data_IF_983184640498
#
_entry.id   IF_983184640498
#
_cell.length_a   1.000
_cell.length_b   1.000
_cell.length_c   1.000
_cell.angle_alpha   90.00
_cell.angle_beta   90.00
_cell.angle_gamma   90.00
#
_symmetry.space_group_name_H-M   'P 1'
#
loop_
_entity.id
_entity.type
_entity.pdbx_description
1 polymer ?
#
# COMPACT_ATOMS: atom_id res chain seq x y z
N UNK A 1 21.09 -7.13 -5.87
CA UNK A 1 20.28 -7.79 -6.49
C UNK A 1 19.07 -6.57 -6.73
N UNK A 2 17.95 -6.75 -8.10
CA UNK A 2 17.19 -6.11 -8.74
C UNK A 2 15.82 -6.00 -7.61
N UNK A 3 15.50 -5.36 -6.83
CA UNK A 3 13.55 -5.02 -6.43
C UNK A 3 13.33 -4.56 -7.47
N UNK A 4 12.15 -4.91 -7.83
CA UNK A 4 10.63 -3.94 -9.05
C UNK A 4 9.83 -3.88 -7.91
N UNK A 5 9.24 -2.63 -7.46
CA UNK A 5 7.98 -2.12 -6.63
C UNK A 5 7.24 -1.39 -7.31
N UNK A 6 5.93 -1.72 -6.75
CA UNK A 6 4.69 -1.02 -7.12
C UNK A 6 5.15 0.74 -6.67
N UNK A 7 4.83 1.89 -7.76
CA UNK A 7 5.21 3.41 -7.14
C UNK A 7 3.99 3.77 -7.42
N UNK A 8 3.32 4.48 -6.64
CA UNK A 8 2.39 5.63 -6.72
C UNK A 8 2.57 6.47 -6.88
N UNK A 9 2.31 7.47 -8.61
CA UNK A 9 2.68 8.21 -8.41
C UNK A 9 1.73 9.44 -8.62
N UNK A 10 1.52 11.13 -8.30
CA UNK A 10 0.67 11.82 -8.36
C UNK A 10 1.06 13.34 -8.30
N UNK A 11 0.56 13.85 -9.21
CA UNK A 11 0.70 15.42 -8.72
C UNK A 11 0.34 16.44 -8.08
N UNK A 12 0.82 16.82 -7.65
CA UNK A 12 0.59 17.66 -6.46
C UNK A 12 0.49 19.15 -6.64
N UNK A 13 0.00 20.28 -6.29
CA UNK A 13 -0.22 21.82 -7.14
C UNK A 13 0.89 22.52 -7.08
N UNK A 14 0.88 23.13 -8.30
CA UNK A 14 1.76 23.95 -8.75
C UNK A 14 2.72 23.12 -10.01
N UNK A 15 4.16 22.88 -9.42
CA UNK A 15 5.32 21.70 -10.42
C UNK A 15 5.66 20.93 -9.36
N UNK A 16 4.75 20.24 -8.68
CA UNK A 16 5.24 19.42 -7.50
C UNK A 16 4.64 18.24 -7.81
N UNK A 17 5.34 17.00 -7.45
CA UNK A 17 5.08 15.80 -7.74
C UNK A 17 4.69 14.60 -6.51
N UNK A 18 4.02 13.84 -6.05
CA UNK A 18 3.73 13.02 -4.96
C UNK A 18 4.34 11.80 -5.60
N UNK A 19 4.85 10.26 -4.65
CA UNK A 19 5.35 9.45 -4.82
C UNK A 19 5.66 8.76 -3.74
N UNK A 20 4.79 6.88 -3.85
CA UNK A 20 5.10 6.30 -2.83
C UNK A 20 4.69 5.06 -3.13
N UNK A 21 5.46 3.98 -2.13
CA UNK A 21 5.69 2.34 -2.32
C UNK A 21 4.56 2.03 -1.31
N UNK A 22 3.28 1.67 -2.11
CA UNK A 22 2.10 1.34 -1.26
C UNK A 22 2.19 -0.04 -0.51
N UNK A 23 3.13 -0.76 -0.78
CA UNK A 23 3.68 -2.65 0.14
C UNK A 23 3.97 -2.03 1.37
N UNK A 24 4.78 -0.98 1.92
CA UNK A 24 4.80 -0.83 2.56
C UNK A 24 4.25 0.30 4.18
N UNK A 25 4.47 -0.44 5.26
CA UNK A 25 4.09 0.49 6.05
C UNK A 25 5.03 0.55 7.27
N UNK A 26 5.49 1.57 8.59
CA UNK A 26 4.86 2.90 7.38
C UNK A 26 5.45 2.69 6.20
N UNK A 27 4.55 3.89 5.73
CA UNK A 27 4.79 4.25 4.41
C UNK A 27 6.16 5.01 3.83
N UNK A 28 6.81 4.30 2.82
CA UNK A 28 7.72 5.12 2.27
C UNK A 28 7.35 6.68 0.85
N UNK A 29 7.53 7.13 1.34
CA UNK A 29 6.68 8.83 0.65
C UNK A 29 7.46 9.76 0.26
N UNK A 30 7.78 10.80 -0.63
CA UNK A 30 8.35 11.88 -0.80
C UNK A 30 7.44 12.73 -1.78
N UNK A 31 8.42 13.94 -1.63
CA UNK A 31 7.11 15.19 -2.78
C UNK A 31 8.20 15.75 -2.91
N UNK A 32 8.11 16.45 -4.11
CA UNK A 32 9.05 17.38 -4.61
C UNK A 32 9.45 17.56 -6.41
N UNK A 33 9.94 18.13 -7.04
CA UNK A 33 10.19 18.99 -8.08
C UNK A 33 9.90 17.73 -9.39
N UNK A 34 10.43 16.90 -9.76
CA UNK A 34 10.46 15.87 -10.42
C UNK A 34 10.57 14.43 -9.92
N UNK A 35 9.79 13.64 -10.83
CA UNK A 35 9.61 12.48 -10.39
C UNK A 35 11.41 11.83 -10.44
N UNK A 36 12.18 11.90 -10.90
CA UNK A 36 13.13 11.54 -11.70
C UNK A 36 13.96 11.63 -10.03
N UNK A 37 14.34 12.58 -9.75
CA UNK A 37 14.93 12.76 -7.99
C UNK A 37 13.83 12.23 -7.21
N UNK A 38 12.86 11.92 -7.14
CA UNK A 38 12.02 11.14 -6.12
C UNK A 38 12.13 9.55 -6.25
N UNK A 39 12.12 9.12 -7.20
CA UNK A 39 12.94 7.56 -7.79
C UNK A 39 14.01 7.32 -7.09
N UNK A 40 15.17 8.41 -7.10
CA UNK A 40 16.43 7.98 -6.42
C UNK A 40 16.12 8.22 -4.99
N UNK A 41 15.82 8.82 -4.09
CA UNK A 41 15.48 9.24 -3.05
C UNK A 41 14.73 8.20 -2.38
N UNK A 42 13.56 7.35 -3.21
CA UNK A 42 12.42 6.76 -3.09
C UNK A 42 14.07 5.09 -3.12
N UNK A 43 14.50 4.68 -3.99
CA UNK A 43 14.70 3.77 -4.12
C UNK A 43 16.44 3.46 -3.03
N UNK A 44 16.88 4.57 -2.45
CA UNK A 44 17.78 4.73 -1.65
C UNK A 44 16.92 4.19 0.01
N UNK A 45 15.88 5.11 -0.14
CA UNK A 45 15.06 4.70 0.98
C UNK A 45 14.74 3.21 1.44
N UNK A 46 14.31 2.54 0.19
CA UNK A 46 13.55 1.03 -0.25
C UNK A 46 14.94 0.26 0.32
N UNK A 47 15.86 0.80 -0.02
CA UNK A 47 17.40 0.09 -0.07
C UNK A 47 17.56 -0.28 1.44
N UNK A 48 17.82 1.03 1.68
CA UNK A 48 18.02 0.60 3.43
C UNK A 48 17.05 0.15 4.12
N UNK A 49 16.05 0.23 3.89
CA UNK A 49 14.79 -0.50 4.64
C UNK A 49 15.20 -2.00 4.38
N UNK A 50 15.43 -2.38 2.98
CA UNK A 50 15.13 -4.09 3.02
C UNK A 50 16.65 -4.33 3.88
N UNK A 51 17.89 -3.92 3.62
CA UNK A 51 18.83 -4.53 4.43
C UNK A 51 18.76 -4.59 5.88
N UNK A 52 18.25 -3.31 6.21
CA UNK A 52 17.64 -3.79 7.53
C UNK A 52 16.60 -4.65 8.10
N UNK A 53 15.96 -5.22 6.80
CA UNK A 53 14.74 -6.10 7.42
C UNK A 53 15.03 -7.27 7.77
N UNK A 54 14.08 -7.96 8.36
CA UNK A 54 14.19 -9.23 9.23
C UNK A 54 13.64 -10.53 7.79
N UNK A 55 14.72 -10.72 7.18
CA UNK A 55 14.51 -12.39 6.02
C UNK A 55 13.48 -12.55 5.80
N UNK A 56 12.68 -13.07 6.76
CA UNK A 56 11.35 -13.22 7.01
C UNK A 56 10.36 -12.33 6.02
N UNK A 57 10.78 -10.97 5.59
CA UNK A 57 9.49 -10.05 5.28
C UNK A 57 10.26 -10.01 3.90
N UNK A 58 11.33 -10.69 3.32
CA UNK A 58 11.25 -10.51 1.84
C UNK A 58 10.90 -10.79 0.92
N UNK A 59 9.62 -11.24 0.99
CA UNK A 59 8.43 -11.41 0.29
C UNK A 59 7.72 -10.30 -0.32
N UNK A 60 7.92 -9.52 0.63
CA UNK A 60 6.74 -7.98 0.36
C UNK A 60 7.77 -7.16 -0.18
N UNK A 61 8.83 -7.51 -0.81
CA UNK A 61 10.19 -6.83 -2.21
C UNK A 61 9.50 -7.56 -3.23
N UNK A 62 9.18 -8.21 -3.08
CA UNK A 62 8.68 -9.08 -4.62
C UNK A 62 7.18 -8.47 -5.50
N UNK A 63 7.45 -8.28 -6.76
CA UNK A 63 6.70 -7.54 -7.44
C UNK A 63 5.59 -8.84 -7.89
N UNK A 64 4.14 -8.85 -7.77
CA UNK A 64 3.36 -9.75 -8.28
C UNK A 64 3.16 -9.72 -9.92
N UNK A 65 2.85 -10.76 -10.54
CA UNK A 65 3.04 -10.63 -12.36
C UNK A 65 1.61 -9.57 -12.57
N UNK A 66 0.24 -9.98 -11.70
CA UNK A 66 -0.53 -9.78 -11.87
C UNK A 66 -0.68 -8.32 -10.83
N UNK A 67 -0.60 -6.62 -11.31
CA UNK A 67 -0.77 -5.17 -11.18
C UNK A 67 -1.50 -4.23 -11.51
N UNK A 68 -2.28 -4.03 -11.05
CA UNK A 68 -3.24 -2.80 -11.32
C UNK A 68 -3.41 -1.71 -10.38
N UNK A 69 -3.50 0.12 -10.97
CA UNK A 69 -4.13 0.76 -10.24
C UNK A 69 -5.74 0.56 -10.28
N UNK A 70 -6.22 0.73 -9.79
CA UNK A 70 -7.80 0.69 -9.78
C UNK A 70 -8.33 1.89 -9.00
N UNK A 71 -9.11 2.86 -9.59
CA UNK A 71 -9.63 3.85 -8.73
C UNK A 71 -11.68 3.99 -8.65
N UNK A 72 -11.60 3.27 -7.42
CA UNK A 72 -13.11 2.87 -6.61
C UNK A 72 -13.65 4.08 -6.27
N UNK A 73 -14.98 4.35 -7.05
CA UNK A 73 -15.63 5.19 -6.08
C UNK A 73 -16.52 4.35 -5.01
N UNK A 74 -16.09 5.27 -3.81
CA UNK A 74 -16.75 4.95 -2.40
C UNK A 74 -18.11 5.16 -2.14
N UNK A 75 -19.04 5.38 -2.09
CA UNK A 75 -20.46 5.62 -1.14
C UNK A 75 -20.70 4.07 -0.56
N UNK A 76 -20.24 4.54 1.09
CA UNK A 76 -21.02 3.83 1.50
C UNK A 76 -21.18 4.01 3.01
N UNK A 77 -22.33 3.15 3.85
CA UNK A 77 -22.71 3.83 5.34
C UNK A 77 -22.34 2.08 5.86
N UNK A 78 -21.10 2.90 7.36
CA UNK A 78 -21.30 1.53 8.25
C UNK A 78 -21.60 2.38 9.49
N UNK A 79 -22.38 1.46 10.40
CA UNK A 79 -22.68 1.35 12.09
C UNK A 79 -22.74 0.34 13.18
N UNK A 80 -21.96 1.25 14.05
CA UNK A 80 -21.91 0.01 15.54
C UNK A 80 -23.06 0.33 16.42
N UNK A 81 -23.73 -0.39 16.36
CA UNK A 81 -24.77 0.13 17.29
C UNK A 81 -24.45 -0.49 18.43
N UNK A 82 -23.36 -0.56 19.40
CA UNK A 82 -23.34 -1.37 20.38
C UNK A 82 -22.59 0.09 20.99
N UNK A 83 -21.33 0.84 19.56
CA UNK A 83 -20.89 2.27 20.34
C UNK A 83 -21.45 3.05 20.14
N UNK A 84 -22.78 3.09 19.60
CA UNK A 84 -23.73 4.32 18.49
C UNK A 84 -23.00 4.86 17.64
N UNK A 85 -21.87 4.38 17.02
CA UNK A 85 -20.84 4.97 15.95
C UNK A 85 -22.11 5.06 14.64
N UNK A 86 -22.11 6.21 13.80
CA UNK A 86 -22.39 6.04 12.21
C UNK A 86 -21.27 6.60 11.17
N UNK A 87 -20.80 5.82 10.58
CA UNK A 87 -19.79 6.28 9.57
C UNK A 87 -20.54 6.49 8.20
N UNK A 88 -20.49 8.01 7.30
CA UNK A 88 -21.11 7.85 6.28
C UNK A 88 -19.21 8.43 5.06
N UNK A 89 -19.41 7.50 4.40
CA UNK A 89 -18.07 7.50 3.32
C UNK A 89 -18.37 7.64 2.25
N UNK A 90 -17.58 8.71 1.28
CA UNK A 90 -17.97 9.22 0.11
C UNK A 90 -16.78 10.13 -0.46
N UNK A 91 -16.11 9.27 -1.43
CA UNK A 91 -15.28 9.47 -2.01
C UNK A 91 -14.63 8.90 -3.25
N UNK A 92 -13.44 8.45 -3.68
CA UNK A 92 -12.44 8.03 -4.80
C UNK A 92 -11.28 7.37 -3.93
N UNK A 93 -11.24 6.48 -3.70
CA UNK A 93 -10.14 5.05 -3.21
C UNK A 93 -9.03 4.83 -4.58
N UNK A 94 -7.97 5.45 -4.45
CA UNK A 94 -7.09 4.55 -5.14
C UNK A 94 -6.48 3.02 -4.28
N UNK A 95 -6.35 2.07 -5.16
CA UNK A 95 -6.36 0.80 -4.70
C UNK A 95 -5.18 0.09 -5.69
N UNK A 96 -4.35 -0.41 -5.34
CA UNK A 96 -3.30 -1.53 -5.85
C UNK A 96 -3.72 -2.63 -5.59
N UNK A 97 -4.30 -3.36 -6.85
CA UNK A 97 -4.95 -4.70 -6.74
C UNK A 97 -3.54 -5.42 -7.65
N UNK A 98 -3.57 -6.69 -7.00
CA UNK A 98 -2.31 -7.40 -6.90
C UNK A 98 -2.75 -9.13 -6.71
N UNK A 99 -2.07 -9.83 -7.90
CA UNK A 99 -2.30 -10.94 -7.86
C UNK A 99 -1.20 -12.08 -8.04
N UNK A 100 -1.23 -12.82 -7.02
CA UNK A 100 0.04 -14.26 -7.59
C UNK A 100 -0.56 -15.57 -8.75
N UNK A 101 -0.37 -15.85 -9.84
CA UNK A 101 -1.39 -16.86 -10.10
C UNK A 101 -1.61 -18.29 -9.39
N UNK A 102 -0.69 -18.68 -8.37
CA UNK A 102 -1.44 -19.71 -7.52
C UNK A 102 -2.32 -19.50 -6.32
N UNK A 103 -2.78 -18.56 -6.41
CA UNK A 103 -3.56 -17.46 -5.15
C UNK A 103 -4.98 -17.99 -6.16
N UNK A 104 -6.23 -18.27 -4.87
CA UNK A 104 -7.43 -18.00 -5.47
C UNK A 104 -7.82 -16.65 -5.52
N UNK A 105 -7.41 -15.84 -4.80
CA UNK A 105 -7.51 -14.43 -4.32
C UNK A 105 -6.89 -13.41 -5.42
N UNK A 106 -6.97 -11.88 -4.63
CA UNK A 106 -6.85 -10.84 -5.34
C UNK A 106 -5.99 -10.20 -3.97
N UNK A 107 -5.33 -9.40 -3.80
CA UNK A 107 -4.86 -8.39 -2.70
C UNK A 107 -5.44 -7.05 -3.24
N UNK A 108 -6.02 -6.49 -2.55
CA UNK A 108 -6.13 -4.79 -2.47
C UNK A 108 -5.42 -4.52 -1.50
N UNK A 109 -4.63 -3.12 -1.36
CA UNK A 109 -3.98 -2.45 -0.70
C UNK A 109 -4.53 -1.14 -1.18
N UNK A 110 -5.53 -0.29 -0.17
CA UNK A 110 -5.49 0.80 -0.48
C UNK A 110 -4.16 1.97 -0.31
N UNK A 111 -3.85 3.01 -1.47
CA UNK A 111 -2.77 2.95 -1.35
C UNK A 111 -2.34 4.04 -0.30
N UNK A 112 -3.48 4.88 -0.32
CA UNK A 112 -3.32 6.04 1.13
C UNK A 112 -3.23 5.46 2.53
N UNK A 113 -3.78 4.16 2.75
CA UNK A 113 -4.29 3.58 3.62
C UNK A 113 -4.07 1.94 3.64
N UNK A 114 -2.35 1.72 3.66
CA UNK A 114 -2.09 0.01 3.78
C UNK A 114 -2.56 -0.62 4.52
N UNK A 115 -2.49 -0.18 5.57
CA UNK A 115 -2.77 -0.89 6.94
C UNK A 115 -4.59 -1.53 6.64
N UNK A 116 -4.78 -0.55 5.84
CA UNK A 116 -6.68 -1.34 5.34
C UNK A 116 -6.49 -2.07 4.08
N UNK A 117 -5.57 -2.86 3.86
CA UNK A 117 -5.02 -4.11 3.27
C UNK A 117 -6.14 -5.04 3.31
N UNK A 118 -6.58 -5.89 2.58
CA UNK A 118 -7.69 -6.86 2.18
C UNK A 118 -7.59 -8.14 1.22
N UNK A 119 -8.28 -9.53 1.52
CA UNK A 119 -8.64 -10.03 -0.35
C UNK A 119 -9.96 -10.28 -0.36
N UNK A 120 -10.11 -10.22 -2.16
CA UNK A 120 -11.22 -10.84 -2.37
C UNK A 120 -11.01 -11.94 -3.70
N UNK A 121 -12.52 -12.51 -3.74
CA UNK A 121 -12.04 -13.79 -4.67
C UNK A 121 -11.87 -13.36 -5.79
N UNK A 122 -12.53 -12.09 -6.62
CA UNK A 122 -12.34 -11.64 -7.81
C UNK A 122 -12.33 -10.09 -7.67
N UNK A 123 -12.15 -9.44 -8.96
CA UNK A 123 -11.85 -8.45 -9.10
C UNK A 123 -13.19 -7.05 -8.95
N UNK A 124 -14.04 -8.03 -9.60
CA UNK A 124 -15.94 -7.90 -9.83
C UNK A 124 -16.07 -7.20 -8.10
N UNK A 125 -15.68 -8.18 -7.49
CA UNK A 125 -16.00 -8.13 -5.94
C UNK A 125 -15.37 -6.48 -5.09
N UNK A 126 -14.89 -5.36 -5.99
CA UNK A 126 -14.10 -5.12 -5.17
C UNK A 126 -14.72 -3.18 -4.82
N UNK A 127 -15.64 -2.99 -5.98
CA UNK A 127 -16.17 -1.52 -5.06
C UNK A 127 -16.76 -1.99 -4.30
N UNK A 128 -18.19 -3.06 -3.76
CA UNK A 128 -18.20 -3.70 -2.92
C UNK A 128 -17.61 -3.76 -1.37
N UNK A 129 -16.51 -4.63 -1.26
CA UNK A 129 -15.82 -5.69 -0.55
C UNK A 129 -14.74 -3.84 -0.12
N UNK A 130 -14.28 -2.42 -0.74
CA UNK A 130 -13.46 -1.90 -0.42
C UNK A 130 -14.56 -1.08 0.55
N UNK A 131 -16.14 -0.56 0.13
CA UNK A 131 -16.60 -0.15 0.93
C UNK A 131 -16.64 -0.37 2.13
N UNK A 132 -16.58 -1.91 2.34
CA UNK A 132 -16.85 -2.89 3.53
C UNK A 132 -15.68 -2.20 4.22
N UNK A 133 -14.62 -2.75 3.91
CA UNK A 133 -13.47 -2.53 4.68
C UNK A 133 -12.73 -1.02 5.17
N UNK A 134 -13.14 -0.11 4.19
CA UNK A 134 -13.33 1.34 4.60
C UNK A 134 -13.65 1.44 6.04
N UNK A 135 -15.08 1.02 5.95
CA UNK A 135 -16.40 1.41 6.92
C UNK A 135 -15.84 0.59 8.34
N UNK A 136 -15.25 -0.50 7.93
CA UNK A 136 -15.05 -1.17 9.37
C UNK A 136 -13.64 -0.61 9.58
N UNK A 137 -12.66 -0.27 8.89
CA UNK A 137 -11.48 0.10 9.12
C UNK A 137 -12.06 1.52 10.06
N UNK A 138 -13.20 2.39 9.66
CA UNK A 138 -13.25 3.43 10.39
C UNK A 138 -13.55 3.24 11.43
N UNK A 139 -14.62 2.30 11.90
CA UNK A 139 -15.24 2.23 13.28
C UNK A 139 -14.35 1.11 14.28
N UNK A 140 -13.72 0.54 13.65
CA UNK A 140 -12.33 -0.12 14.52
C UNK A 140 -11.17 0.75 14.94
N UNK A 141 -10.76 2.11 14.66
CA UNK A 141 -9.83 2.89 14.38
C UNK A 141 -10.63 4.32 15.20
N UNK A 142 -12.27 4.45 15.71
CA UNK A 142 -12.96 5.42 15.83
C UNK A 142 -12.62 6.42 15.01
N UNK A 143 -12.43 6.63 13.76
CA UNK A 143 -12.51 7.71 12.67
C UNK A 143 -14.13 7.98 12.17
N UNK A 144 -14.39 8.89 11.77
CA UNK A 144 -15.57 9.53 10.87
C UNK A 144 -15.60 9.94 9.57
N UNK A 145 -14.32 10.00 9.21
CA UNK A 145 -14.29 10.25 8.00
C UNK A 145 -12.92 9.63 7.47
N UNK A 146 -12.77 9.77 6.23
CA UNK A 146 -11.40 9.51 5.61
C UNK A 146 -11.17 10.90 4.61
N UNK A 147 -10.60 11.60 5.01
CA UNK A 147 -10.21 13.20 4.54
C UNK A 147 -8.91 12.65 4.56
N UNK A 148 -8.14 13.38 3.52
CA UNK A 148 -6.26 13.02 3.31
C UNK A 148 -6.12 11.88 2.66
N UNK A 149 -6.98 10.38 3.29
CA UNK A 149 -6.54 9.59 2.24
C UNK A 149 -7.88 9.09 1.43
N UNK A 150 -8.43 10.01 0.77
CA UNK A 150 -8.88 9.85 -0.86
C UNK A 150 -7.91 10.21 -1.90
N UNK A 151 -7.86 9.51 -2.91
CA UNK A 151 -7.11 10.07 -3.89
C UNK A 151 -7.66 11.33 -5.17
N UNK A 152 -6.40 12.03 -5.13
CA UNK A 152 -6.55 13.22 -5.84
C UNK A 152 -6.82 13.17 -7.49
N UNK A 153 -7.57 11.90 -8.21
CA UNK A 153 -7.34 11.48 -9.27
C UNK A 153 -7.17 11.58 -10.44
N UNK A 154 -5.29 11.99 -10.37
CA UNK A 154 -3.90 11.81 -11.30
C UNK A 154 -3.03 10.83 -10.56
N UNK A 155 -3.79 9.69 -9.60
CA UNK A 155 -2.61 8.90 -9.36
C UNK A 155 -2.18 7.98 -10.57
N UNK A 156 -1.20 7.56 -10.96
CA UNK A 156 -0.89 6.56 -11.65
C UNK A 156 0.20 5.81 -10.97
N UNK A 157 0.28 4.53 -11.44
CA UNK A 157 1.60 3.48 -11.53
C UNK A 157 2.81 3.46 -12.01
N UNK A 158 3.60 3.37 -11.58
CA UNK A 158 4.87 3.87 -12.02
C UNK A 158 5.52 2.06 -11.44
N UNK A 159 6.78 1.93 -12.22
CA UNK A 159 8.11 1.07 -11.36
C UNK A 159 8.82 1.78 -11.23
N UNK A 160 9.30 1.24 -9.38
CA UNK A 160 10.60 1.60 -8.71
C UNK A 160 11.38 0.31 -9.01
N UNK A 161 12.58 0.82 -9.30
CA UNK A 161 13.71 -0.16 -9.70
C UNK A 161 15.32 0.37 -8.74
N UNK A 162 15.31 -0.73 -7.42
CA UNK A 162 15.93 -0.76 -6.46
C UNK A 162 17.32 -1.72 -6.68
N UNK A 163 18.63 -1.21 -6.71
CA UNK A 163 19.72 -2.05 -6.93
C UNK A 163 19.85 -2.29 -5.06
N UNK A 164 19.52 -3.18 -4.58
CA UNK A 164 19.88 -3.57 -2.90
C UNK A 164 20.45 -4.81 -2.74
N UNK A 165 21.30 -5.08 -1.82
CA UNK A 165 21.55 -6.11 -0.74
C UNK A 165 20.64 -7.09 -0.23
N UNK A 166 20.56 -8.37 0.12
CA UNK A 166 19.86 -9.00 0.61
C UNK A 166 20.57 -9.01 2.25
N UNK A 167 19.12 -8.80 2.57
CA UNK A 167 19.49 -8.66 4.49
C UNK A 167 20.06 -10.12 4.58
N UNK A 168 21.41 -9.56 5.26
CA UNK A 168 22.55 -11.04 6.17
C UNK A 168 21.66 -12.04 6.89
N UNK A 169 21.28 -13.13 6.59
CA UNK A 169 21.39 -14.30 7.89
C UNK A 169 22.03 -14.41 8.95
N UNK A 170 22.38 -13.25 9.73
CA UNK A 170 23.02 -13.79 11.06
C UNK A 170 22.50 -14.67 11.67
N UNK A 171 23.48 -16.02 11.25
CA UNK A 171 22.95 -17.03 12.38
C UNK A 171 23.03 -16.93 13.99
N UNK A 172 21.68 -16.39 14.13
CA UNK A 172 21.51 -16.73 15.65
C UNK A 172 22.07 -17.92 16.28
N UNK A 173 22.88 -17.67 17.10
CA UNK A 173 24.02 -18.21 17.96
C UNK A 173 22.77 -19.03 19.00
N UNK A 174 22.48 -20.44 18.65
CA UNK A 174 21.88 -21.21 19.72
C UNK A 174 22.75 -21.49 20.63
N UNK A 175 22.80 -20.82 21.65
CA UNK A 175 23.98 -21.29 22.74
C UNK A 175 23.33 -22.24 23.26
N UNK A 176 23.86 -23.24 23.07
CA UNK A 176 23.73 -24.65 23.70
C UNK A 176 23.25 -24.63 24.93
N UNK A 177 22.70 -24.59 25.83
CA UNK A 177 22.13 -25.18 27.03
C UNK A 177 22.78 -26.36 27.53
N UNK A 178 23.87 -26.35 27.96
CA UNK A 178 24.77 -27.58 28.87
C UNK A 178 24.31 -27.67 30.47
#
# INVERSE_FOLDING_TARGET
>A
MELKLPLVVAPLGGRLVEAWVPAFWPRIHRVGPSLSSLKDDLALAVMERFEKDHPSRVASYQLPPHLSLKHVKVDTEARDREKGLRVVLKGRMAVLLEKWPRDDFWVVTPTRLAEARFAIPNAESLPLALGRRLGAWCLEHGLTNLEGFWAQGRERLELLEVDAYAPTLSLIHISEVT
#
